data_IF_819911119875
#
_entry.id   IF_819911119875
#
_cell.length_a   1.000
_cell.length_b   1.000
_cell.length_c   1.000
_cell.angle_alpha   90.00
_cell.angle_beta   90.00
_cell.angle_gamma   90.00
#
_symmetry.space_group_name_H-M   'P 1'
#
loop_
_entity.id
_entity.type
_entity.pdbx_description
1 polymer ?
#
# COMPACT_ATOMS: atom_id res chain seq x y z
N UNK A 1 -5.38 -3.17 20.35
CA UNK A 1 -5.57 -3.40 18.73
C UNK A 1 -4.26 -2.31 17.85
N UNK A 2 -3.44 -3.55 16.96
CA UNK A 2 -2.63 -2.99 16.84
C UNK A 2 -2.76 -2.55 15.47
N UNK A 3 -2.96 -1.24 14.99
CA UNK A 3 -2.86 -0.75 13.85
C UNK A 3 -1.85 0.24 13.39
N UNK A 4 -0.85 -0.32 12.42
CA UNK A 4 -0.73 1.16 11.95
C UNK A 4 1.03 1.65 12.92
N UNK A 5 1.64 0.83 13.45
CA UNK A 5 2.62 0.88 13.73
C UNK A 5 4.19 1.10 13.18
N UNK A 6 4.15 0.79 11.88
CA UNK A 6 5.34 1.27 10.93
C UNK A 6 5.36 2.04 9.79
N UNK A 7 4.62 2.95 9.82
CA UNK A 7 4.49 4.20 9.23
C UNK A 7 6.47 4.54 8.75
N UNK A 8 6.81 4.40 8.00
CA UNK A 8 8.13 4.62 7.31
C UNK A 8 8.90 3.22 7.73
N UNK A 9 8.90 2.18 6.92
CA UNK A 9 9.83 1.24 6.73
C UNK A 9 9.90 1.66 4.89
N UNK A 10 11.43 1.57 4.38
CA UNK A 10 11.36 1.80 2.69
C UNK A 10 10.14 0.98 1.92
N UNK A 11 9.40 0.22 2.47
CA UNK A 11 8.81 -1.24 1.60
C UNK A 11 7.35 -1.82 2.18
N UNK A 12 6.42 -2.45 1.50
CA UNK A 12 5.17 -3.05 2.16
C UNK A 12 5.77 -4.06 2.85
N UNK A 13 5.20 -4.38 4.26
CA UNK A 13 5.63 -5.79 5.03
C UNK A 13 5.00 -7.01 5.09
N UNK A 14 6.01 -8.08 5.45
CA UNK A 14 5.49 -9.09 4.75
C UNK A 14 4.16 -9.72 5.84
N UNK A 15 3.65 -9.34 6.68
CA UNK A 15 2.34 -9.49 6.76
C UNK A 15 1.00 -8.62 5.78
N UNK A 16 1.39 -7.62 5.21
CA UNK A 16 1.00 -6.83 4.24
C UNK A 16 1.06 -7.36 3.04
N UNK A 17 1.75 -8.10 2.44
CA UNK A 17 1.68 -8.96 1.12
C UNK A 17 1.23 -10.41 1.60
N UNK A 18 1.50 -10.66 2.56
CA UNK A 18 0.34 -12.34 3.30
C UNK A 18 -1.06 -11.77 2.51
N UNK A 19 -1.32 -11.16 3.65
CA UNK A 19 -2.87 -10.59 3.51
C UNK A 19 -3.21 -10.71 2.21
N UNK A 20 -2.69 -9.48 1.43
CA UNK A 20 -2.75 -9.35 0.38
C UNK A 20 -2.56 -10.58 -1.03
N UNK A 21 -1.69 -11.08 -1.12
CA UNK A 21 -1.56 -12.35 -1.89
C UNK A 21 -3.01 -13.47 -1.28
N UNK A 22 -3.53 -13.48 -0.05
CA UNK A 22 -4.54 -14.30 0.41
C UNK A 22 -5.57 -14.06 -0.52
N UNK A 23 -6.01 -12.58 -0.40
CA UNK A 23 -7.23 -12.13 -0.79
C UNK A 23 -6.99 -12.42 -2.37
N UNK A 24 -5.99 -12.33 -2.93
CA UNK A 24 -6.13 -12.29 -4.46
C UNK A 24 -6.28 -13.57 -4.87
N UNK A 25 -5.84 -14.20 -4.19
CA UNK A 25 -5.72 -16.19 -3.93
C UNK A 25 -7.18 -16.53 -3.75
N UNK A 26 -8.07 -15.98 -3.18
CA UNK A 26 -9.57 -16.13 -2.83
C UNK A 26 -9.90 -15.68 -4.06
N UNK A 27 -10.30 -14.54 -4.11
CA UNK A 27 -10.52 -13.84 -5.15
C UNK A 27 -10.83 -14.66 -6.42
N UNK A 28 -9.80 -15.18 -6.71
CA UNK A 28 -9.40 -16.07 -7.93
C UNK A 28 -10.14 -17.16 -7.90
N UNK A 29 -10.55 -17.91 -6.68
CA UNK A 29 -11.44 -19.27 -6.19
C UNK A 29 -9.99 -20.09 -6.43
N UNK A 30 -9.14 -19.86 -5.76
CA UNK A 30 -7.95 -20.55 -4.77
C UNK A 30 -7.34 -21.48 -5.97
N UNK A 31 -6.82 -20.83 -7.24
CA UNK A 31 -6.21 -21.63 -7.99
C UNK A 31 -4.66 -22.20 -7.89
N UNK A 32 -4.14 -23.48 -7.94
CA UNK A 32 -3.27 -23.60 -7.07
C UNK A 32 -2.17 -23.85 -8.24
N UNK A 33 -0.70 -23.63 -7.37
CA UNK A 33 0.12 -23.62 -8.13
C UNK A 33 0.38 -22.08 -8.73
N UNK A 34 -0.43 -21.48 -8.38
CA UNK A 34 -0.08 -19.15 -8.72
C UNK A 34 -0.43 -18.95 -7.32
N UNK A 35 0.09 -19.07 -6.13
CA UNK A 35 0.43 -18.71 -4.98
C UNK A 35 1.51 -17.63 -5.43
N UNK A 36 2.53 -17.97 -5.84
CA UNK A 36 3.96 -17.02 -6.15
C UNK A 36 3.66 -15.88 -6.90
N UNK A 37 2.91 -15.96 -7.44
CA UNK A 37 2.11 -15.25 -8.82
C UNK A 37 1.38 -14.36 -7.95
N UNK A 38 0.22 -14.25 -7.37
CA UNK A 38 -0.65 -13.95 -6.32
C UNK A 38 0.90 -13.24 -5.06
N UNK A 39 1.91 -13.79 -4.50
CA UNK A 39 2.70 -12.98 -4.07
C UNK A 39 3.14 -11.86 -4.74
N UNK A 40 3.70 -12.00 -5.69
CA UNK A 40 4.38 -11.19 -6.35
C UNK A 40 3.59 -9.83 -6.93
N UNK A 41 2.23 -10.42 -6.71
CA UNK A 41 1.16 -9.22 -7.85
C UNK A 41 0.62 -8.10 -6.50
N UNK A 42 0.68 -9.39 -5.27
CA UNK A 42 0.29 -8.24 -4.17
C UNK A 42 1.72 -7.07 -3.46
N UNK A 43 2.68 -8.02 -4.03
CA UNK A 43 3.76 -7.04 -3.39
C UNK A 43 3.92 -5.49 -4.37
N UNK A 44 3.92 -6.01 -5.91
CA UNK A 44 3.46 -4.54 -6.96
C UNK A 44 2.76 -3.88 -6.13
N UNK A 45 1.31 -4.22 -6.09
CA UNK A 45 -0.07 -3.41 -5.72
C UNK A 45 0.24 -2.41 -4.44
N UNK A 46 0.65 -3.15 -3.61
CA UNK A 46 0.84 -2.40 -2.27
C UNK A 46 2.43 -1.53 -2.06
N UNK A 47 3.19 -1.76 -2.83
CA UNK A 47 4.27 -0.80 -3.46
C UNK A 47 4.00 0.49 -4.40
N UNK A 48 3.16 0.32 -5.34
CA UNK A 48 2.06 1.55 -6.41
C UNK A 48 1.16 1.97 -5.38
N UNK A 49 0.64 1.40 -4.59
CA UNK A 49 -0.36 2.35 -3.05
C UNK A 49 0.29 2.94 -2.93
N UNK A 50 1.33 2.75 -1.94
CA UNK A 50 2.34 3.64 -1.55
C UNK A 50 3.22 4.84 -1.73
N UNK A 51 3.35 4.43 -3.12
CA UNK A 51 3.84 5.64 -4.40
C UNK A 51 3.29 6.54 -4.65
N UNK A 52 2.08 6.08 -4.97
CA UNK A 52 0.85 7.19 -4.84
C UNK A 52 0.24 7.77 -3.67
N UNK A 53 0.11 6.95 -2.35
CA UNK A 53 0.17 7.99 -1.67
C UNK A 53 0.92 9.06 -1.01
N UNK A 54 2.34 8.38 -1.56
CA UNK A 54 3.81 9.37 -1.19
C UNK A 54 3.45 11.21 -2.35
N UNK A 55 3.05 10.40 -3.52
CA UNK A 55 2.94 11.49 -4.15
C UNK A 55 1.57 12.61 -4.46
N UNK A 56 0.43 12.36 -3.05
CA UNK A 56 -0.67 12.25 -3.27
C UNK A 56 -0.29 13.67 -1.67
N UNK A 57 0.41 13.38 -0.88
CA UNK A 57 0.61 14.01 0.30
C UNK A 57 1.80 14.81 0.18
N UNK A 58 2.59 14.80 -1.09
CA UNK A 58 3.95 15.69 -1.56
C UNK A 58 3.20 16.81 -2.51
N UNK A 59 1.48 16.64 -2.95
CA UNK A 59 1.04 17.61 -3.31
C UNK A 59 -0.19 18.33 -2.51
N UNK A 60 -0.34 17.68 -1.35
CA UNK A 60 -1.36 17.83 -0.73
C UNK A 60 -0.27 18.92 0.82
N UNK A 61 0.82 18.82 0.91
CA UNK A 61 1.69 19.87 1.88
C UNK A 61 2.29 21.39 1.29
N UNK A 62 2.00 21.19 0.14
CA UNK A 62 2.33 22.72 -0.55
C UNK A 62 1.21 23.28 -0.62
N UNK A 63 0.12 23.26 -0.58
CA UNK A 63 -0.97 24.21 -0.79
C UNK A 63 -1.81 24.28 0.49
N UNK A 64 -0.88 25.17 1.56
CA UNK A 64 -1.75 25.80 2.78
C UNK A 64 -0.96 27.06 3.33
N UNK A 65 -0.93 27.98 2.43
CA UNK A 65 -0.44 29.20 2.87
C UNK A 65 -2.11 29.99 3.14
N UNK A 66 -2.53 30.42 4.57
CA UNK A 66 -3.27 30.85 4.93
C UNK A 66 -3.54 32.27 4.58
N UNK A 67 -4.29 32.98 3.67
CA UNK A 67 -4.32 34.33 2.99
C UNK A 67 -3.96 35.48 4.56
N UNK A 68 -2.87 35.94 3.94
CA UNK A 68 -2.71 36.75 5.43
C UNK A 68 -3.62 38.27 5.32
N UNK A 69 -4.72 38.11 6.04
CA UNK A 69 -5.39 39.46 5.81
C UNK A 69 -4.55 40.98 6.04
N UNK A 70 -4.84 41.26 5.42
CA UNK A 70 -4.33 42.64 5.26
C UNK A 70 -5.06 44.16 5.63
#
# INVERSE_FOLDING_TARGET
MMRDATARATGPTFDQIRRRAYELWERNHQPMGFEIEFWLMAEKELRAERDRAARAEATEGGDSLPPQQA
#
